data_IF_421737271260
#
_entry.id   IF_421737271260
#
_cell.length_a   1.000
_cell.length_b   1.000
_cell.length_c   1.000
_cell.angle_alpha   90.00
_cell.angle_beta   90.00
_cell.angle_gamma   90.00
#
_symmetry.space_group_name_H-M   'P 1'
#
loop_
_entity.id
_entity.type
_entity.pdbx_description
1 polymer ?
#
# COMPACT_ATOMS: atom_id res chain seq x y z
N UNK A 1 13.32 -0.08 -25.08
CA UNK A 1 12.36 0.48 -24.33
C UNK A 1 13.85 0.56 -22.69
N UNK A 2 13.64 1.02 -22.00
CA UNK A 2 14.82 1.24 -21.16
C UNK A 2 13.54 0.15 -20.05
N UNK A 3 14.43 -1.03 -19.38
CA UNK A 3 13.66 -2.12 -18.33
C UNK A 3 13.63 -1.19 -16.87
N UNK A 4 12.69 -0.51 -17.13
CA UNK A 4 12.08 0.72 -15.84
C UNK A 4 11.65 -0.39 -15.16
N UNK A 5 11.61 -0.48 -13.82
CA UNK A 5 10.98 -1.50 -12.42
C UNK A 5 10.39 -0.65 -11.25
N UNK A 6 9.52 -1.14 -11.01
CA UNK A 6 9.09 -0.22 -9.74
C UNK A 6 8.29 -1.18 -8.89
N UNK A 7 8.04 -1.27 -7.33
CA UNK A 7 7.30 -1.99 -6.75
C UNK A 7 5.73 -1.63 -6.64
N UNK A 8 5.35 -3.11 -7.00
CA UNK A 8 3.51 -2.93 -6.15
C UNK A 8 3.43 -3.44 -4.66
N UNK A 9 2.89 -2.67 -3.66
CA UNK A 9 2.65 -3.24 -2.40
C UNK A 9 1.74 -3.36 -2.32
N UNK A 10 0.65 -4.48 -1.70
CA UNK A 10 -0.42 -5.02 -1.99
C UNK A 10 -0.73 -5.77 -0.56
N UNK A 11 -1.70 -4.93 -0.03
CA UNK A 11 -2.20 -5.60 1.58
C UNK A 11 -3.53 -6.06 1.15
N UNK A 12 -3.99 -7.15 1.75
CA UNK A 12 -5.53 -7.82 1.75
C UNK A 12 -5.71 -8.35 2.54
N UNK A 13 -7.58 -9.09 3.00
CA UNK A 13 -7.44 -10.04 3.91
C UNK A 13 -9.16 -10.16 3.94
N UNK A 14 -9.46 -10.50 5.01
CA UNK A 14 -10.91 -11.08 5.23
C UNK A 14 -11.75 -10.27 6.14
N UNK A 15 -13.23 -10.49 6.29
CA UNK A 15 -13.79 -10.26 7.42
C UNK A 15 -13.98 -10.99 8.47
N UNK A 16 -13.98 -10.98 9.78
CA UNK A 16 -14.68 -11.95 10.92
C UNK A 16 -15.68 -12.93 10.65
N UNK A 17 -15.69 -14.03 10.83
CA UNK A 17 -17.06 -14.54 10.78
C UNK A 17 -18.45 -14.06 11.73
N UNK A 18 -18.58 -13.34 12.36
CA UNK A 18 -19.59 -12.36 12.94
C UNK A 18 -20.23 -11.50 11.98
N UNK A 19 -19.95 -11.52 10.97
CA UNK A 19 -20.13 -10.99 9.34
C UNK A 19 -20.25 -11.83 8.46
N UNK A 20 -21.72 -13.12 9.23
CA UNK A 20 -21.74 -14.27 7.81
C UNK A 20 -22.31 -13.96 6.50
N UNK A 21 -23.11 -13.00 6.38
CA UNK A 21 -22.77 -12.40 5.35
C UNK A 21 -21.63 -11.51 4.26
N UNK A 22 -20.95 -11.63 4.55
CA UNK A 22 -19.30 -11.37 4.13
C UNK A 22 -18.29 -12.92 4.32
N UNK A 23 -18.34 -13.95 4.34
CA UNK A 23 -17.89 -14.99 4.17
C UNK A 23 -17.44 -15.00 2.73
N UNK A 24 -16.58 -15.13 2.63
CA UNK A 24 -15.49 -15.36 1.88
C UNK A 24 -15.15 -14.34 0.92
N UNK A 25 -15.70 -12.85 1.25
CA UNK A 25 -15.43 -11.67 0.63
C UNK A 25 -13.99 -11.43 0.58
N UNK A 26 -13.45 -10.58 0.27
CA UNK A 26 -11.75 -9.75 0.74
C UNK A 26 -11.82 -8.23 0.51
N UNK A 27 -10.40 -7.95 1.30
CA UNK A 27 -10.73 -6.32 0.99
C UNK A 27 -9.17 -6.01 0.19
N UNK A 28 -9.23 -5.28 -0.72
CA UNK A 28 -7.14 -5.39 -1.13
C UNK A 28 -7.13 -3.96 -0.88
N UNK A 29 -6.22 -3.26 -0.89
CA UNK A 29 -5.57 -2.26 -0.97
C UNK A 29 -3.96 -2.02 -1.63
N UNK A 30 -3.49 -1.30 -2.66
CA UNK A 30 -2.29 -1.56 -3.54
C UNK A 30 -1.49 0.10 -3.22
N UNK A 31 -0.14 0.52 -2.68
CA UNK A 31 0.91 1.16 -2.53
C UNK A 31 1.90 1.06 -3.94
N UNK A 32 1.95 1.69 -4.69
CA UNK A 32 3.25 1.93 -5.69
C UNK A 32 4.30 2.22 -4.70
N UNK A 33 5.87 1.70 -5.08
CA UNK A 33 6.76 2.58 -4.40
C UNK A 33 8.00 2.36 -5.63
N UNK A 34 8.90 3.74 -5.75
CA UNK A 34 10.08 3.13 -6.02
C UNK A 34 11.42 2.55 -5.55
N UNK A 35 12.06 1.94 -6.30
CA UNK A 35 13.57 1.49 -5.02
C UNK A 35 14.42 1.67 -6.00
N UNK A 36 15.29 2.39 -5.60
CA UNK A 36 16.73 3.48 -6.24
C UNK A 36 17.65 2.56 -5.61
N UNK A 37 19.03 2.38 -6.19
CA UNK A 37 20.23 2.01 -5.23
C UNK A 37 20.74 3.74 -5.71
N UNK A 38 20.59 4.67 -4.90
CA UNK A 38 20.95 5.90 -4.83
C UNK A 38 19.90 6.86 -4.17
N UNK A 39 19.63 8.19 -4.62
CA UNK A 39 19.08 9.27 -4.63
C UNK A 39 17.97 8.28 -5.64
N UNK A 40 16.45 9.43 -4.89
CA UNK A 40 14.93 9.55 -5.35
C UNK A 40 14.83 11.40 -5.76
N UNK A 41 14.21 11.12 -6.79
CA UNK A 41 13.92 12.44 -7.13
C UNK A 41 12.51 12.73 -6.81
N UNK A 42 11.97 13.91 -6.45
CA UNK A 42 10.55 13.78 -6.23
C UNK A 42 9.54 13.62 -7.66
N UNK A 43 9.91 13.84 -8.89
CA UNK A 43 9.21 14.06 -10.16
C UNK A 43 10.96 13.24 -10.75
N UNK A 44 10.60 11.91 -11.73
CA UNK A 44 11.63 11.28 -12.17
C UNK A 44 11.05 10.20 -13.12
N UNK A 45 12.26 9.95 -13.75
CA UNK A 45 11.80 8.77 -14.68
C UNK A 45 12.21 7.32 -13.50
N UNK A 46 11.51 6.14 -14.00
CA UNK A 46 11.38 4.95 -13.38
C UNK A 46 12.51 4.33 -13.29
N UNK A 47 13.29 3.62 -12.06
CA UNK A 47 14.39 3.10 -12.16
C UNK A 47 14.89 2.16 -13.19
N UNK A 48 15.94 1.74 -13.65
CA UNK A 48 16.24 0.61 -14.68
C UNK A 48 18.09 -0.23 -13.89
N UNK A 49 17.89 0.31 -12.87
CA UNK A 49 19.37 0.05 -11.82
C UNK A 49 18.83 -1.14 -11.10
N UNK A 50 18.29 -2.00 -10.92
CA UNK A 50 18.25 -2.86 -10.43
C UNK A 50 17.25 -4.24 -11.16
N UNK A 51 17.49 -5.47 -10.78
CA UNK A 51 16.77 -6.84 -11.45
C UNK A 51 16.14 -7.39 -10.66
N UNK A 52 15.14 -8.42 -10.99
CA UNK A 52 14.65 -9.33 -9.93
C UNK A 52 15.44 -10.08 -10.23
N UNK A 53 16.24 -11.10 -9.45
CA UNK A 53 17.01 -12.53 -9.21
C UNK A 53 16.70 -13.40 -8.70
N UNK A 54 17.18 -14.60 -8.82
CA UNK A 54 16.12 -15.93 -7.95
C UNK A 54 16.88 -15.80 -6.50
N UNK A 55 15.76 -16.45 -5.77
CA UNK A 55 16.17 -16.39 -4.49
C UNK A 55 14.71 -17.90 -3.71
N UNK A 56 14.97 -18.24 -3.00
CA UNK A 56 14.11 -19.53 -2.60
C UNK A 56 13.72 -18.62 -1.36
N UNK A 57 12.67 -18.55 -1.11
CA UNK A 57 12.39 -17.58 0.22
C UNK A 57 10.97 -18.62 1.13
N UNK A 58 11.39 -18.97 1.84
CA UNK A 58 10.59 -20.03 3.11
C UNK A 58 10.66 -19.56 4.18
N UNK A 59 10.58 -19.17 4.69
CA UNK A 59 10.78 -18.14 6.05
C UNK A 59 9.34 -18.38 7.26
N UNK A 60 9.66 -18.84 8.23
CA UNK A 60 8.31 -18.87 9.17
C UNK A 60 8.91 -17.92 10.57
N UNK A 61 8.01 -16.78 11.01
CA UNK A 61 8.23 -15.99 12.07
C UNK A 61 6.72 -16.49 13.26
N UNK A 62 7.24 -15.59 13.99
CA UNK A 62 5.97 -16.15 15.05
C UNK A 62 4.64 -16.29 14.80
N UNK A 63 4.11 -15.16 13.87
CA UNK A 63 3.09 -14.34 13.43
C UNK A 63 2.67 -14.45 12.18
N UNK A 64 3.80 -14.73 11.12
CA UNK A 64 3.47 -15.02 9.94
C UNK A 64 4.74 -15.57 9.18
N UNK A 65 4.16 -16.19 8.10
CA UNK A 65 5.46 -17.03 6.83
C UNK A 65 5.35 -16.06 6.04
N UNK A 66 6.63 -16.28 5.19
CA UNK A 66 6.90 -15.45 4.05
C UNK A 66 7.47 -16.19 2.95
N UNK A 67 6.84 -16.36 2.41
CA UNK A 67 7.49 -17.27 1.05
C UNK A 67 7.70 -15.64 -0.56
N UNK A 68 8.36 -16.67 -1.27
CA UNK A 68 8.46 -16.14 -2.76
C UNK A 68 9.81 -17.02 -3.45
N UNK A 69 10.13 -16.43 -4.58
CA UNK A 69 10.90 -17.01 -5.26
C UNK A 69 12.04 -16.08 -5.92
N UNK A 70 12.37 -14.74 -5.20
CA UNK A 70 13.09 -13.86 -5.71
C UNK A 70 14.20 -12.89 -4.74
N UNK A 71 14.85 -12.32 -4.95
CA UNK A 71 15.30 -11.02 -4.20
C UNK A 71 15.25 -9.85 -5.36
N UNK A 72 15.90 -8.49 -4.97
CA UNK A 72 16.59 -7.64 -6.28
C UNK A 72 18.24 -7.31 -6.14
N UNK A 73 18.66 -7.57 -7.26
CA UNK A 73 20.36 -7.16 -7.99
C UNK A 73 19.87 -5.98 -8.09
N UNK A 74 21.06 -4.93 -6.90
CA UNK A 74 21.57 -4.11 -7.61
C UNK A 74 22.62 -3.62 -8.91
N UNK A 75 23.54 -2.32 -8.95
CA UNK A 75 24.09 -1.83 -10.16
C UNK A 75 25.60 -3.01 -9.72
N UNK A 76 25.97 -2.94 -8.47
CA UNK A 76 26.79 -3.51 -8.08
C UNK A 76 26.81 -5.04 -7.16
N UNK A 77 27.94 -5.27 -5.94
CA UNK A 77 27.39 -6.56 -5.44
C UNK A 77 26.53 -6.21 -4.39
N UNK A 78 25.44 -5.39 -4.54
CA UNK A 78 24.83 -4.43 -3.37
C UNK A 78 22.96 -5.84 -3.85
N UNK A 79 22.52 -5.98 -2.77
CA UNK A 79 21.18 -7.29 -3.38
C UNK A 79 20.43 -6.64 -1.94
N UNK A 80 19.55 -6.46 -2.58
CA UNK A 80 18.02 -5.92 -1.70
C UNK A 80 17.16 -7.19 -1.02
N UNK A 81 16.82 -7.77 -0.04
CA UNK A 81 16.33 -8.90 0.57
C UNK A 81 14.68 -8.54 0.64
N UNK A 82 14.01 -8.45 -0.35
CA UNK A 82 12.31 -8.09 -0.07
C UNK A 82 12.19 -8.63 1.01
N UNK A 83 11.91 -10.02 1.52
CA UNK A 83 11.50 -11.05 2.79
C UNK A 83 12.18 -10.10 4.18
N UNK A 84 13.54 -9.74 4.25
CA UNK A 84 13.76 -8.99 5.16
C UNK A 84 12.57 -7.52 5.35
N UNK A 85 13.08 -7.14 4.21
CA UNK A 85 11.66 -5.76 4.36
C UNK A 85 10.31 -6.11 4.44
N UNK A 86 9.74 -6.96 3.83
CA UNK A 86 8.23 -7.44 4.19
C UNK A 86 8.37 -7.15 5.70
N UNK A 87 9.22 -8.09 6.24
CA UNK A 87 9.72 -8.34 7.74
C UNK A 87 9.20 -7.09 8.42
N UNK A 88 10.87 -6.62 8.17
CA UNK A 88 11.30 -5.62 9.46
C UNK A 88 10.58 -3.95 9.32
N UNK A 89 10.08 -3.62 8.05
CA UNK A 89 9.48 -2.52 7.77
C UNK A 89 7.66 -2.32 7.22
N UNK A 90 7.66 -3.90 6.41
CA UNK A 90 6.10 -3.52 5.52
C UNK A 90 5.07 -4.25 6.76
N UNK A 91 5.54 -5.41 7.10
CA UNK A 91 4.59 -5.76 8.62
C UNK A 91 4.31 -4.92 9.93
N UNK A 92 5.77 -4.12 10.15
CA UNK A 92 5.47 -3.26 11.21
C UNK A 92 4.91 -1.53 10.81
N UNK A 93 4.66 -1.86 9.39
CA UNK A 93 3.55 -0.54 8.82
C UNK A 93 2.34 -0.91 8.85
N UNK A 94 1.95 -1.76 8.59
CA UNK A 94 0.75 -2.19 8.10
C UNK A 94 0.09 -2.68 9.15
N UNK A 95 0.68 -3.38 9.97
CA UNK A 95 -0.13 -4.08 11.63
C UNK A 95 -0.64 -2.70 12.19
N UNK A 96 0.17 -1.75 13.01
CA UNK A 96 -0.21 -0.48 13.04
C UNK A 96 -1.31 0.12 12.59
N UNK A 97 -1.02 0.13 11.24
CA UNK A 97 -1.82 1.00 10.39
C UNK A 97 -3.62 0.07 10.13
N UNK A 98 -3.55 -1.16 10.39
CA UNK A 98 -4.39 -1.85 10.14
C UNK A 98 -5.60 -2.06 11.74
N UNK A 99 -4.41 -1.77 12.89
CA UNK A 99 -5.08 -1.83 14.22
C UNK A 99 -5.40 -0.44 14.53
N UNK A 100 -5.11 0.97 13.60
CA UNK A 100 -5.39 2.05 14.36
C UNK A 100 -6.42 2.29 14.73
N UNK A 101 -6.63 3.01 15.85
CA UNK A 101 -7.91 3.29 16.84
C UNK A 101 -8.99 4.21 15.88
N UNK A 102 -10.51 4.34 15.49
CA UNK A 102 -10.85 4.81 14.94
C UNK A 102 -10.46 4.56 13.60
N UNK A 103 -10.11 4.04 12.92
CA UNK A 103 -9.99 3.40 11.03
C UNK A 103 -10.58 2.68 10.65
N UNK A 104 -10.12 0.98 11.36
CA UNK A 104 -11.11 -0.26 10.41
C UNK A 104 -11.77 -0.61 11.16
N UNK A 105 -13.20 -1.28 11.00
CA UNK A 105 -13.59 -2.06 12.12
C UNK A 105 -13.08 -3.37 12.42
N UNK A 106 -13.41 -3.50 13.83
CA UNK A 106 -12.62 -4.48 14.52
C UNK A 106 -13.46 -5.89 13.71
N UNK A 107 -14.13 -6.18 12.76
CA UNK A 107 -14.36 -6.55 11.90
C UNK A 107 -13.37 -6.93 10.66
N UNK A 108 -12.45 -6.11 10.66
CA UNK A 108 -11.45 -5.95 9.13
C UNK A 108 -10.36 -6.85 10.02
N UNK A 109 -9.56 -7.85 9.03
CA UNK A 109 -8.36 -8.76 9.11
C UNK A 109 -7.27 -8.31 8.16
N UNK A 110 -5.85 -8.35 8.67
CA UNK A 110 -4.86 -7.86 7.24
C UNK A 110 -4.60 -9.74 7.43
N UNK A 111 -4.56 -10.40 6.41
CA UNK A 111 -4.08 -11.51 5.91
C UNK A 111 -2.75 -12.05 5.69
N UNK A 112 -2.20 -10.73 4.20
CA UNK A 112 -1.20 -11.04 3.24
C UNK A 112 -0.74 -9.60 3.02
N UNK A 113 0.54 -9.58 2.91
CA UNK A 113 1.08 -8.52 2.22
C UNK A 113 1.86 -8.97 1.15
N UNK A 114 1.97 -8.83 0.12
CA UNK A 114 2.61 -9.27 -1.48
C UNK A 114 3.17 -7.98 -1.99
N UNK A 115 4.24 -8.43 -2.12
CA UNK A 115 5.67 -7.13 -3.11
C UNK A 115 5.30 -7.96 -4.57
N UNK A 116 5.29 -6.90 -5.62
CA UNK A 116 5.74 -7.34 -6.79
C UNK A 116 6.45 -6.20 -7.58
N UNK A 117 6.92 -6.74 -8.14
CA UNK A 117 8.54 -5.97 -9.41
C UNK A 117 7.56 -6.02 -10.53
N UNK A 118 7.19 -4.66 -10.77
CA UNK A 118 6.38 -4.91 -11.79
C UNK A 118 7.25 -3.26 -13.17
N UNK A 119 7.51 -4.27 -14.13
CA UNK A 119 8.12 -3.35 -15.29
C UNK A 119 7.14 -2.20 -15.76
N UNK A 120 7.73 -1.56 -17.44
CA UNK A 120 7.33 -0.95 -18.20
C UNK A 120 6.40 -1.45 -18.98
N UNK A 121 5.58 -2.55 -18.81
CA UNK A 121 4.72 -2.97 -19.54
C UNK A 121 3.28 -2.76 -18.63
N UNK A 122 3.72 -2.45 -17.47
CA UNK A 122 2.31 -2.49 -16.06
C UNK A 122 2.38 -4.13 -15.49
N UNK A 123 2.99 -5.39 -15.78
CA UNK A 123 3.32 -6.72 -15.90
C UNK A 123 4.35 -7.13 -14.46
N UNK A 124 4.02 -8.22 -13.88
CA UNK A 124 5.31 -8.23 -13.11
C UNK A 124 6.28 -8.81 -13.96
N UNK A 125 7.31 -8.46 -13.48
CA UNK A 125 8.69 -8.66 -14.32
C UNK A 125 9.43 -10.10 -13.19
N UNK A 126 9.33 -11.26 -14.25
CA UNK A 126 10.54 -12.09 -13.19
C UNK A 126 11.75 -12.40 -13.16
N UNK A 127 11.78 -13.51 -12.67
CA UNK A 127 13.36 -13.37 -11.75
C UNK A 127 13.83 -14.60 -12.64
N UNK A 128 14.40 -14.61 -13.71
CA UNK A 128 15.28 -15.69 -14.64
C UNK A 128 15.91 -17.02 -13.80
N UNK A 129 15.29 -17.79 -13.50
CA UNK A 129 14.75 -19.00 -14.88
C UNK A 129 13.48 -18.96 -14.61
N UNK A 130 12.46 -18.37 -14.03
CA UNK A 130 10.98 -18.02 -13.55
C UNK A 130 10.58 -17.89 -15.30
N UNK A 131 9.37 -18.41 -15.42
CA UNK A 131 9.00 -17.95 -16.85
C UNK A 131 7.64 -16.74 -16.62
N UNK A 132 7.02 -16.45 -15.55
CA UNK A 132 5.92 -15.87 -14.79
C UNK A 132 6.38 -15.31 -13.83
N UNK A 133 6.26 -13.89 -13.26
CA UNK A 133 6.65 -13.37 -12.28
C UNK A 133 5.62 -13.72 -11.51
N UNK A 134 6.40 -13.86 -10.23
CA UNK A 134 5.27 -13.69 -8.18
C UNK A 134 6.11 -12.99 -7.73
N UNK A 135 4.50 -12.70 -6.72
CA UNK A 135 5.14 -11.95 -5.72
C UNK A 135 6.32 -12.63 -4.35
N UNK A 136 6.45 -11.77 -3.49
CA UNK A 136 7.32 -12.33 -2.55
C UNK A 136 5.63 -12.13 -1.75
N UNK A 137 5.03 -13.16 -1.01
CA UNK A 137 4.06 -12.97 0.28
C UNK A 137 4.58 -12.98 1.79
N UNK A 138 4.07 -12.33 2.21
CA UNK A 138 4.02 -12.34 3.70
C UNK A 138 2.59 -12.73 3.99
N UNK A 139 2.24 -14.01 5.06
CA UNK A 139 1.17 -14.49 4.68
C UNK A 139 1.10 -14.35 6.97
N UNK A 140 -0.18 -14.20 7.38
CA UNK A 140 0.08 -14.03 9.15
C UNK A 140 -0.87 -15.53 9.27
N UNK A 141 -0.30 -15.73 10.12
CA UNK A 141 0.11 -17.12 11.16
C UNK A 141 -0.44 -16.81 11.85
N UNK A 142 -1.56 -17.61 12.91
CA UNK A 142 -2.16 -17.18 13.76
C UNK A 142 -3.69 -16.30 13.73
N UNK A 143 -4.10 -15.39 15.00
CA UNK A 143 -4.49 -14.26 14.71
C UNK A 143 -4.09 -12.92 13.83
N UNK A 144 -4.35 -12.51 12.94
CA UNK A 144 -4.57 -11.71 11.95
C UNK A 144 -4.60 -10.51 12.76
N UNK A 145 -3.77 -9.22 12.40
CA UNK A 145 -4.20 -7.99 13.10
C UNK A 145 -5.21 -7.54 12.46
N UNK A 146 -5.92 -7.05 13.49
CA UNK A 146 -7.62 -6.73 12.83
C UNK A 146 -7.60 -5.38 13.07
N UNK A 147 -8.86 -4.76 12.91
CA UNK A 147 -9.33 -3.17 13.01
C UNK A 147 -9.30 -2.90 14.85
N UNK A 148 -9.68 -2.22 14.93
CA UNK A 148 -10.18 -1.37 16.27
C UNK A 148 -11.00 -1.08 16.71
N UNK A 149 -11.75 -0.56 15.46
CA UNK A 149 -12.93 -0.02 15.44
C UNK A 149 -14.23 -0.61 15.85
N UNK A 150 -15.22 -0.22 16.68
CA UNK A 150 -16.07 -1.19 17.36
C UNK A 150 -17.43 -0.81 16.92
N UNK A 151 -18.67 -1.59 16.64
CA UNK A 151 -19.94 -0.89 16.07
C UNK A 151 -20.06 -1.88 14.94
N UNK A 152 -21.05 -1.79 14.25
CA UNK A 152 -21.77 -2.64 13.03
C UNK A 152 -20.03 -2.28 11.59
N UNK A 153 -19.85 -3.11 10.27
CA UNK A 153 -19.08 -3.08 9.73
C UNK A 153 -19.82 -2.24 8.01
N UNK A 154 -19.58 -1.13 7.86
CA UNK A 154 -19.73 0.18 6.86
C UNK A 154 -20.07 -1.43 5.64
N UNK A 155 -21.48 -1.01 4.87
CA UNK A 155 -21.51 -2.00 3.63
C UNK A 155 -19.98 -2.16 2.96
N UNK A 156 -19.77 -3.43 2.02
CA UNK A 156 -18.61 -3.14 1.22
C UNK A 156 -18.65 -2.65 0.42
N UNK A 157 -19.38 -2.16 -0.19
CA UNK A 157 -20.27 -0.95 -1.51
C UNK A 157 -19.52 0.49 -1.28
N UNK A 158 -19.57 0.76 -0.01
CA UNK A 158 -18.84 2.05 0.72
C UNK A 158 -17.57 1.86 0.89
N UNK A 159 -16.47 2.73 0.06
CA UNK A 159 -15.12 2.41 0.68
C UNK A 159 -14.70 4.55 0.98
N UNK A 160 -14.10 3.83 1.89
CA UNK A 160 -13.26 5.24 1.90
C UNK A 160 -12.17 5.27 1.48
N UNK A 161 -11.75 6.78 0.79
CA UNK A 161 -11.00 6.80 0.28
C UNK A 161 -9.83 7.74 0.70
N UNK A 162 -8.39 7.42 0.61
CA UNK A 162 -7.40 8.19 0.55
C UNK A 162 -6.94 8.71 -0.72
N UNK A 163 -6.51 9.95 -1.27
CA UNK A 163 -6.33 10.74 -2.29
C UNK A 163 -4.79 10.51 -2.33
N UNK A 164 -4.38 10.40 -2.87
CA UNK A 164 -2.62 10.78 -3.21
C UNK A 164 -2.20 12.15 -3.64
N UNK A 165 -1.37 13.52 -3.48
CA UNK A 165 -0.80 13.65 -4.51
C UNK A 165 0.96 14.02 -4.27
N UNK A 166 1.49 14.52 -5.40
CA UNK A 166 2.83 14.73 -6.06
C UNK A 166 2.37 16.01 -6.22
N UNK A 167 4.38 16.39 -6.37
CA UNK A 167 4.44 17.90 -6.90
C UNK A 167 4.14 17.46 -8.38
N UNK A 168 3.80 16.23 -8.75
CA UNK A 168 3.44 16.47 -10.57
C UNK A 168 1.87 16.63 -10.46
N UNK A 169 2.28 17.78 -11.90
CA UNK A 169 1.04 18.45 -12.49
C UNK A 169 0.43 17.42 -13.13
N UNK A 170 -1.42 17.78 -12.77
CA UNK A 170 -2.53 17.21 -13.75
C UNK A 170 -2.34 15.83 -12.95
N UNK A 171 -2.95 14.86 -14.08
CA UNK A 171 -3.63 13.88 -13.77
C UNK A 171 -2.55 12.50 -13.22
N UNK A 172 -1.58 12.85 -13.70
CA UNK A 172 -0.17 11.75 -13.29
C UNK A 172 0.36 11.84 -12.10
N UNK A 173 0.08 12.83 -11.91
CA UNK A 173 0.29 13.33 -9.76
C UNK A 173 -0.52 12.88 -8.90
N UNK A 174 -1.67 12.25 -9.34
CA UNK A 174 -3.01 11.90 -8.37
C UNK A 174 -3.29 10.38 -7.79
N UNK A 175 -3.59 9.73 -7.15
CA UNK A 175 -3.56 8.51 -7.11
C UNK A 175 -4.46 8.59 -5.79
N UNK A 176 -4.79 6.99 -5.53
CA UNK A 176 -6.18 6.51 -4.46
C UNK A 176 -5.77 5.44 -4.06
N UNK A 177 -6.27 5.20 -3.30
CA UNK A 177 -5.94 4.12 -2.32
C UNK A 177 -7.99 3.95 -1.45
N UNK A 178 -8.66 2.80 -1.98
CA UNK A 178 -9.72 1.93 -1.44
C UNK A 178 -9.72 1.60 -0.25
N UNK A 179 -9.95 2.06 0.94
CA UNK A 179 -9.88 1.39 2.04
C UNK A 179 -10.81 0.49 2.38
N UNK A 180 -9.94 -0.55 3.67
CA UNK A 180 -10.63 -1.24 4.81
C UNK A 180 -12.06 -0.33 4.89
N UNK A 181 -13.60 -1.01 5.34
CA UNK A 181 -14.37 -0.52 5.76
C UNK A 181 -14.43 0.10 7.12
N UNK A 182 -14.75 0.99 7.46
CA UNK A 182 -14.95 1.54 8.96
C UNK A 182 -16.68 1.02 9.37
N UNK A 183 -16.43 1.60 10.50
CA UNK A 183 -17.71 1.24 10.94
C UNK A 183 -19.09 1.98 10.98
N UNK A 184 -20.31 2.10 10.68
CA UNK A 184 -21.24 2.16 10.77
C UNK A 184 -21.69 3.61 11.75
N UNK A 185 -20.72 3.53 13.02
CA UNK A 185 -20.73 4.46 14.25
C UNK A 185 -19.64 5.95 13.68
N UNK A 186 -19.23 5.79 12.46
CA UNK A 186 -18.44 6.79 12.36
C UNK A 186 -19.13 7.21 11.36
N UNK A 187 -20.63 7.65 11.11
CA UNK A 187 -20.87 8.43 9.93
C UNK A 187 -21.90 9.78 10.23
N UNK A 188 -21.42 10.38 10.30
CA UNK A 188 -22.47 11.49 10.81
C UNK A 188 -22.93 12.49 9.36
N UNK A 189 -24.61 12.15 9.37
CA UNK A 189 -25.36 13.16 8.73
C UNK A 189 -25.03 12.45 7.11
N UNK A 190 -24.89 11.19 7.38
CA UNK A 190 -24.95 10.34 5.61
C UNK A 190 -23.08 10.68 5.33
N UNK A 191 -22.37 11.14 6.07
CA UNK A 191 -21.01 11.86 5.71
C UNK A 191 -20.48 11.14 6.86
N UNK A 192 -18.28 10.96 6.63
CA UNK A 192 -17.82 10.83 7.79
C UNK A 192 -17.62 12.02 8.66
N UNK A 193 -17.76 11.49 10.29
CA UNK A 193 -17.36 12.18 11.20
C UNK A 193 -16.18 12.52 11.28
N UNK A 194 -15.59 13.90 10.87
CA UNK A 194 -14.47 14.84 11.18
C UNK A 194 -13.31 13.91 12.02
N UNK A 195 -13.98 13.28 13.36
CA UNK A 195 -13.01 12.53 13.94
C UNK A 195 -12.17 11.27 13.00
N UNK A 196 -12.92 10.95 12.38
CA UNK A 196 -12.58 10.14 11.83
C UNK A 196 -11.91 9.99 10.13
N UNK A 197 -12.20 10.93 9.75
CA UNK A 197 -11.61 11.72 8.80
C UNK A 197 -10.09 11.83 9.04
N UNK A 198 -9.95 12.78 10.24
CA UNK A 198 -8.37 12.99 10.95
C UNK A 198 -8.18 12.04 11.14
N UNK A 199 -8.37 10.96 11.82
CA UNK A 199 -7.82 9.54 11.84
C UNK A 199 -7.25 8.80 10.73
N UNK A 200 -8.07 8.67 10.07
CA UNK A 200 -7.69 7.91 8.66
C UNK A 200 -6.43 8.94 7.89
N UNK A 201 -6.16 9.74 7.51
CA UNK A 201 -5.78 10.81 7.31
C UNK A 201 -4.34 10.46 8.32
N UNK A 202 -3.95 11.01 9.27
CA UNK A 202 -2.97 10.33 10.41
C UNK A 202 -2.14 9.42 10.30
N UNK A 203 -3.22 8.20 10.30
CA UNK A 203 -3.06 6.87 9.46
C UNK A 203 -2.23 6.45 8.49
N UNK A 204 -3.04 6.82 7.45
CA UNK A 204 -2.29 6.74 6.23
C UNK A 204 -0.98 7.52 5.47
N UNK A 205 -1.06 8.71 6.62
CA UNK A 205 0.54 9.56 6.66
C UNK A 205 1.63 8.39 7.29
N UNK A 206 1.29 8.28 8.44
CA UNK A 206 2.38 7.07 9.21
C UNK A 206 2.30 5.81 8.28
N UNK A 207 1.43 5.12 7.64
CA UNK A 207 1.72 4.33 6.67
C UNK A 207 3.00 4.51 5.22
N UNK A 208 2.60 5.70 5.04
CA UNK A 208 3.97 5.53 3.46
C UNK A 208 4.91 6.48 4.46
N UNK A 209 4.76 6.92 5.76
CA UNK A 209 6.33 6.76 6.22
C UNK A 209 6.80 5.96 6.63
N UNK A 210 6.45 5.54 7.57
CA UNK A 210 6.92 3.82 7.90
C UNK A 210 7.05 2.99 6.37
N UNK A 211 6.46 3.05 5.37
CA UNK A 211 7.26 1.84 3.82
C UNK A 211 8.09 2.81 3.82
N UNK A 212 8.57 4.36 3.84
CA UNK A 212 10.09 4.22 3.10
C UNK A 212 11.20 4.01 3.85
N UNK A 213 12.22 4.05 3.17
CA UNK A 213 13.03 3.06 3.41
C UNK A 213 14.04 3.85 2.88
N UNK A 214 15.27 4.37 3.91
CA UNK A 214 16.74 4.47 3.42
C UNK A 214 17.56 4.12 4.14
N UNK A 215 18.92 3.38 3.55
CA UNK A 215 19.89 3.12 3.99
C UNK A 215 21.30 4.33 4.19
N UNK A 216 21.83 4.40 4.63
CA UNK A 216 22.48 5.63 4.83
C UNK A 216 23.83 5.36 4.62
N UNK A 217 24.44 5.09 3.22
CA UNK A 217 25.05 5.32 2.25
C UNK A 217 24.80 6.10 0.80
N UNK A 218 25.73 6.19 -0.37
CA UNK A 218 25.72 6.54 -1.54
C UNK A 218 24.97 5.48 -2.62
N UNK A 219 25.40 4.38 -2.06
CA UNK A 219 24.72 3.37 -3.15
C UNK A 219 23.32 2.53 -3.03
N UNK A 220 23.30 2.92 -1.46
CA UNK A 220 21.98 1.67 -0.74
C UNK A 220 20.93 2.22 -1.55
N UNK A 221 19.89 1.14 -1.00
CA UNK A 221 18.55 0.80 -1.55
C UNK A 221 18.03 2.09 -0.77
N UNK A 222 17.12 2.99 -1.71
CA UNK A 222 16.00 4.17 -1.02
C UNK A 222 15.02 3.88 -2.20
N UNK A 223 13.42 3.64 -0.72
CA UNK A 223 12.33 3.17 -1.40
C UNK A 223 11.36 4.42 -0.73
N UNK A 224 10.59 4.87 -1.83
CA UNK A 224 9.97 5.70 -1.40
C UNK A 224 8.24 5.43 -2.28
N UNK A 225 7.33 5.74 -1.21
CA UNK A 225 6.24 5.63 -1.89
C UNK A 225 5.78 6.59 -3.17
N UNK A 226 4.94 6.02 -4.47
CA UNK A 226 5.02 6.91 -5.70
C UNK A 226 3.51 6.60 -6.35
N UNK A 227 3.41 7.52 -6.63
CA UNK A 227 2.67 7.64 -8.01
C UNK A 227 3.33 7.49 -9.63
N UNK A 228 2.67 6.28 -9.85
CA UNK A 228 2.83 6.25 -11.46
C UNK A 228 1.70 5.14 -12.31
N UNK A 229 1.89 5.53 -13.66
CA UNK A 229 0.66 4.88 -14.36
C UNK A 229 1.13 4.91 -15.72
N UNK A 230 0.27 3.76 -16.97
CA UNK A 230 1.12 3.68 -18.35
C UNK A 230 1.40 4.80 -19.01
N UNK A 231 2.64 4.98 -19.36
CA UNK A 231 3.29 4.06 -19.87
C UNK A 231 4.57 3.51 -18.88
N UNK A 232 4.36 3.34 -17.30
CA UNK A 232 5.01 3.10 -16.80
C UNK A 232 6.57 3.39 -16.80
N UNK A 233 6.51 4.43 -17.16
CA UNK A 233 8.06 5.50 -17.53
C UNK A 233 8.64 6.61 -16.21
N UNK A 234 7.75 6.85 -16.25
CA UNK A 234 8.18 8.15 -15.33
C UNK A 234 6.92 7.73 -13.58
N UNK A 235 7.29 8.59 -12.35
CA UNK A 235 6.74 8.48 -11.23
C UNK A 235 7.05 9.61 -10.76
N UNK A 236 5.85 9.99 -9.70
CA UNK A 236 6.65 11.22 -8.76
C UNK A 236 5.89 10.68 -7.21
N UNK A 237 6.76 11.35 -6.50
CA UNK A 237 6.85 10.68 -4.51
C UNK A 237 5.85 11.47 -4.33
N UNK A 238 4.69 10.70 -3.22
CA UNK A 238 3.30 11.12 -3.03
C UNK A 238 4.26 12.34 -1.37
N UNK A 239 3.63 13.66 -1.92
CA UNK A 239 3.75 14.29 -0.95
C UNK A 239 2.48 15.13 0.00
N UNK A 240 1.56 14.41 -0.19
CA UNK A 240 0.30 14.80 0.65
C UNK A 240 -0.97 13.33 0.18
N UNK A 241 -1.54 13.20 1.60
CA UNK A 241 -2.67 12.69 1.56
C UNK A 241 -3.88 13.46 1.93
N UNK A 242 -4.84 13.12 1.16
CA UNK A 242 -6.36 13.84 1.29
C UNK A 242 -7.26 12.60 1.93
N UNK A 243 -8.44 13.10 2.65
CA UNK A 243 -9.16 12.22 2.85
C UNK A 243 -10.83 13.26 3.13
N UNK A 244 -11.51 12.89 2.05
CA UNK A 244 -12.79 13.32 1.54
C UNK A 244 -13.70 12.58 2.32
N UNK A 245 -14.91 13.80 3.35
CA UNK A 245 -15.70 13.44 4.17
C UNK A 245 -16.90 12.33 3.20
N UNK A 246 -16.63 12.51 1.76
CA UNK A 246 -17.71 11.80 0.96
C UNK A 246 -17.26 10.43 0.72
N UNK A 247 -18.10 9.12 0.87
CA UNK A 247 -17.79 7.78 0.69
C UNK A 247 -17.63 7.67 -0.72
N UNK A 248 -16.69 7.01 -1.53
CA UNK A 248 -16.61 6.79 -2.46
C UNK A 248 -18.24 5.32 -3.22
N UNK A 249 -18.37 5.55 -3.82
CA UNK A 249 -20.04 4.73 -4.58
C UNK A 249 -19.55 4.64 -5.95
N UNK A 250 -19.47 3.61 -6.84
CA UNK A 250 -19.58 3.19 -8.20
C UNK A 250 -20.37 4.54 -9.06
N UNK A 251 -19.32 5.74 -9.31
CA UNK A 251 -19.56 6.72 -10.32
C UNK A 251 -20.55 7.46 -10.50
N UNK A 252 -22.14 7.15 -9.95
CA UNK A 252 -22.95 8.18 -10.07
C UNK A 252 -23.72 9.21 -9.08
N UNK A 253 -23.15 9.02 -7.86
CA UNK A 253 -23.74 10.16 -6.96
C UNK A 253 -22.89 11.55 -6.16
N UNK A 254 -21.43 10.92 -6.61
CA UNK A 254 -20.62 12.51 -6.22
C UNK A 254 -20.77 13.72 -6.26
N UNK A 255 -21.09 13.45 -7.25
CA UNK A 255 -21.33 15.55 -8.20
C UNK A 255 -22.63 16.45 -7.12
N UNK A 256 -23.28 15.75 -6.25
CA UNK A 256 -24.74 16.31 -5.39
C UNK A 256 -24.32 16.43 -4.16
N UNK A 257 -23.50 15.78 -3.58
CA UNK A 257 -23.01 15.83 -2.25
C UNK A 257 -21.48 17.12 -1.39
N UNK A 258 -21.51 17.84 -1.40
CA UNK A 258 -20.91 18.77 -0.28
C UNK A 258 -20.05 18.15 0.45
N UNK A 259 -18.71 17.65 0.32
CA UNK A 259 -17.24 17.22 1.94
C UNK A 259 -17.08 18.45 2.24
N UNK A 260 -16.50 17.43 2.96
CA UNK A 260 -14.94 18.27 3.55
C UNK A 260 -14.00 17.45 3.35
N UNK A 261 -12.69 17.98 2.76
CA UNK A 261 -11.48 17.48 2.60
C UNK A 261 -10.32 18.13 4.09
N UNK A 262 -9.49 17.43 4.45
CA UNK A 262 -8.76 17.22 5.34
C UNK A 262 -7.28 16.44 4.91
N UNK A 263 -5.95 17.24 4.53
CA UNK A 263 -5.13 17.28 4.53
C UNK A 263 -3.51 16.90 4.91
N UNK A 264 -2.66 16.45 5.13
CA UNK A 264 -1.72 16.59 5.71
C UNK A 264 -0.13 15.85 4.74
N UNK A 265 0.89 16.28 4.83
CA UNK A 265 1.85 15.59 4.43
C UNK A 265 2.98 14.34 4.82
N UNK A 266 3.13 13.50 4.39
CA UNK A 266 4.51 12.56 4.98
C UNK A 266 5.36 13.78 5.04
N UNK A 267 6.57 13.18 5.97
CA UNK A 267 7.86 13.39 5.72
C UNK A 267 8.66 12.50 5.90
N UNK A 268 10.21 12.33 4.52
CA UNK A 268 10.33 10.59 4.34
C UNK A 268 11.87 11.20 4.80
#
# INVERSE_FOLDING_TARGET
>A
MANEVHLLIVASGDYTGSATALTGETWQTGIRATLVFGSVDDIGTLPNNWSPVPKSINRTETGWTITGNWKISGPSLETWEVDDWLNDQLAPAFTPWVQRTNCFSQRVQLRTLKVYPIGAGGHVVPAPPFAQGSPVTLTYSGTPPGGALGGALLPPQLSVVASHRTQQVGRRGRGRSFLPPGSSTQVAEGTLGSTYQNALLASQVTLLEAIAYESGGPSTATIRPIITGMPFTDYAVITSVEVDSIFDTQRRRRRSAVGTVVSDQPSY
#
